data_IF_280391919984
#
_entry.id   IF_280391919984
#
_cell.length_a   1.000
_cell.length_b   1.000
_cell.length_c   1.000
_cell.angle_alpha   90.00
_cell.angle_beta   90.00
_cell.angle_gamma   90.00
#
_symmetry.space_group_name_H-M   'P 1'
#
loop_
_entity.id
_entity.type
_entity.pdbx_description
1 polymer ?
#
# COMPACT_ATOMS: atom_id res chain seq x y z
N UNK A 1 -131.44 -24.04 17.96
CA UNK A 1 -130.65 -24.36 17.76
C UNK A 1 -129.24 -23.77 16.50
N UNK A 2 -128.05 -23.63 16.63
CA UNK A 2 -127.43 -23.01 15.89
C UNK A 2 -127.73 -21.91 14.96
N UNK A 3 -127.03 -20.81 15.17
CA UNK A 3 -126.61 -20.10 13.86
C UNK A 3 -125.55 -20.32 13.40
N UNK A 4 -125.82 -20.01 11.64
CA UNK A 4 -124.46 -20.21 11.05
C UNK A 4 -123.43 -18.99 10.79
N UNK A 5 -122.07 -18.88 10.97
CA UNK A 5 -120.93 -18.24 11.18
C UNK A 5 -120.02 -17.96 9.57
N UNK A 6 -120.59 -16.97 9.72
CA UNK A 6 -119.66 -16.72 8.02
C UNK A 6 -117.99 -17.02 8.43
N UNK A 7 -117.50 -17.15 6.93
CA UNK A 7 -116.07 -17.13 7.58
C UNK A 7 -115.31 -15.77 6.89
N UNK A 8 -114.32 -15.11 7.70
CA UNK A 8 -114.02 -13.77 6.99
C UNK A 8 -112.66 -14.38 6.34
N UNK A 9 -112.32 -14.08 4.74
CA UNK A 9 -111.29 -14.25 3.85
C UNK A 9 -110.40 -12.61 4.54
N UNK A 10 -108.43 -13.60 4.44
CA UNK A 10 -107.90 -12.94 4.65
C UNK A 10 -106.48 -12.59 3.37
N UNK A 11 -106.74 -11.80 3.39
CA UNK A 11 -105.32 -11.46 1.80
C UNK A 11 -104.25 -11.17 2.41
N UNK A 12 -102.94 -12.31 2.00
CA UNK A 12 -101.98 -12.26 2.75
C UNK A 12 -100.78 -11.54 1.30
N UNK A 13 -100.53 -10.16 1.60
CA UNK A 13 -99.90 -9.90 0.55
C UNK A 13 -98.63 -10.64 1.05
N UNK A 14 -97.81 -11.14 0.38
CA UNK A 14 -95.92 -11.43 0.68
C UNK A 14 -95.27 -9.72 0.27
N UNK A 15 -94.67 -9.53 1.53
CA UNK A 15 -93.61 -8.37 1.51
C UNK A 15 -92.03 -9.37 1.41
N UNK A 16 -91.40 -9.17 0.23
CA UNK A 16 -90.39 -9.39 -0.48
C UNK A 16 -88.91 -8.23 0.43
N UNK A 17 -88.63 -9.56 1.36
CA UNK A 17 -87.26 -8.83 2.31
C UNK A 17 -86.48 -9.35 2.07
N UNK A 18 -85.36 -8.55 0.81
CA UNK A 18 -84.52 -8.40 0.34
C UNK A 18 -83.08 -7.68 0.82
N UNK A 19 -82.64 -7.92 2.23
CA UNK A 19 -82.07 -7.07 2.73
C UNK A 19 -80.22 -7.69 2.27
N UNK A 20 -79.49 -6.75 1.86
CA UNK A 20 -78.66 -7.04 1.36
C UNK A 20 -77.60 -7.97 2.02
N UNK A 21 -76.66 -8.33 1.79
CA UNK A 21 -75.92 -9.21 2.30
C UNK A 21 -74.30 -8.55 3.20
N UNK A 22 -74.70 -8.70 4.44
CA UNK A 22 -73.92 -8.03 5.59
C UNK A 22 -72.13 -8.31 4.90
N UNK A 23 -71.70 -7.61 4.78
CA UNK A 23 -70.53 -7.55 4.50
C UNK A 23 -69.70 -7.81 5.93
N UNK A 24 -69.53 -9.27 6.04
CA UNK A 24 -68.46 -9.82 7.52
C UNK A 24 -66.85 -9.89 7.24
N UNK A 25 -66.57 -8.74 7.91
CA UNK A 25 -65.26 -9.01 7.98
C UNK A 25 -64.45 -9.74 9.03
N UNK A 26 -64.21 -10.47 8.89
CA UNK A 26 -63.63 -11.77 9.37
C UNK A 26 -62.06 -11.31 9.99
N UNK A 27 -62.23 -10.64 10.97
CA UNK A 27 -60.80 -10.12 11.62
C UNK A 27 -60.10 -11.57 11.76
N UNK A 28 -59.19 -12.35 11.03
CA UNK A 28 -58.29 -13.65 11.16
C UNK A 28 -56.88 -12.66 11.93
N UNK A 29 -57.18 -13.20 13.39
CA UNK A 29 -55.90 -12.99 14.28
C UNK A 29 -54.73 -13.99 13.74
N UNK A 30 -53.67 -12.92 12.91
CA UNK A 30 -52.37 -13.57 12.33
C UNK A 30 -51.65 -14.05 13.71
N UNK A 31 -51.43 -15.17 14.70
CA UNK A 31 -50.66 -15.98 16.11
C UNK A 31 -49.57 -16.36 15.46
N UNK A 32 -48.61 -15.74 14.94
CA UNK A 32 -47.29 -15.79 14.72
C UNK A 32 -46.58 -16.47 15.96
N UNK A 33 -46.61 -16.86 17.12
CA UNK A 33 -46.25 -17.56 18.22
C UNK A 33 -45.93 -18.95 17.84
N UNK A 34 -45.81 -19.79 17.07
CA UNK A 34 -45.31 -20.78 16.69
C UNK A 34 -44.71 -21.25 15.64
N UNK A 35 -44.51 -19.95 14.59
CA UNK A 35 -44.09 -19.72 13.79
C UNK A 35 -42.38 -19.84 13.94
N UNK A 36 -41.62 -21.57 13.66
CA UNK A 36 -40.33 -22.29 13.63
C UNK A 36 -39.37 -21.59 12.49
N UNK A 37 -38.56 -20.47 12.46
CA UNK A 37 -37.57 -20.97 11.19
C UNK A 37 -37.15 -21.93 11.02
N UNK A 38 -37.89 -22.72 10.03
CA UNK A 38 -37.31 -23.64 9.38
C UNK A 38 -35.75 -23.29 8.20
N UNK A 39 -34.54 -24.42 9.01
CA UNK A 39 -33.71 -24.31 8.14
C UNK A 39 -33.17 -24.80 6.96
N UNK A 40 -33.72 -23.76 5.82
CA UNK A 40 -33.21 -24.71 4.46
C UNK A 40 -31.67 -24.58 3.87
N UNK A 41 -31.33 -25.82 4.57
CA UNK A 41 -28.99 -26.48 4.23
C UNK A 41 -29.01 -26.35 3.03
N UNK A 42 -29.78 -25.86 1.92
CA UNK A 42 -29.24 -25.51 0.30
C UNK A 42 -28.96 -23.98 0.37
N UNK A 43 -30.07 -22.93 1.29
CA UNK A 43 -30.03 -21.34 1.28
C UNK A 43 -28.55 -20.79 1.87
N UNK A 44 -28.26 -22.01 3.20
CA UNK A 44 -27.02 -21.96 4.27
C UNK A 44 -25.88 -22.18 3.38
N UNK A 45 -25.91 -23.50 2.56
CA UNK A 45 -24.98 -23.63 1.24
C UNK A 45 -24.65 -22.28 0.49
N UNK A 46 -25.28 -21.74 -0.23
CA UNK A 46 -25.53 -20.93 -1.07
C UNK A 46 -25.07 -19.38 -0.55
N UNK A 47 -25.13 -19.15 0.83
CA UNK A 47 -24.90 -17.93 1.32
C UNK A 47 -23.60 -18.15 1.99
N UNK A 48 -22.76 -19.64 2.51
CA UNK A 48 -21.54 -19.66 2.63
C UNK A 48 -20.47 -19.43 1.30
N UNK A 49 -21.18 -20.09 -0.13
CA UNK A 49 -20.92 -19.75 -1.30
C UNK A 49 -20.38 -18.42 -1.76
N UNK A 50 -21.32 -17.24 -1.55
CA UNK A 50 -21.15 -15.74 -1.62
C UNK A 50 -20.70 -15.20 -0.36
N UNK A 51 -20.19 -15.32 1.08
CA UNK A 51 -19.57 -15.52 1.96
C UNK A 51 -17.65 -15.63 1.24
N UNK A 52 -17.66 -16.85 0.80
CA UNK A 52 -16.35 -17.34 0.36
C UNK A 52 -16.03 -16.47 -0.97
N UNK A 53 -16.81 -16.08 -1.85
CA UNK A 53 -16.45 -15.30 -3.27
C UNK A 53 -16.20 -13.90 -2.83
N UNK A 54 -17.15 -12.95 -1.63
CA UNK A 54 -16.95 -11.62 -0.78
C UNK A 54 -15.41 -12.25 -0.20
N UNK A 55 -14.94 -12.66 0.25
CA UNK A 55 -13.90 -12.95 1.17
C UNK A 55 -12.57 -12.77 0.40
N UNK A 56 -12.83 -13.70 -0.73
CA UNK A 56 -11.79 -13.85 -2.00
C UNK A 56 -11.87 -12.47 -2.28
N UNK A 57 -13.07 -12.06 -2.98
CA UNK A 57 -12.33 -10.55 -3.90
C UNK A 57 -12.11 -9.63 -2.82
N UNK A 58 -12.49 -9.25 -1.34
CA UNK A 58 -11.96 -8.78 -0.63
C UNK A 58 -10.14 -8.57 -0.21
N UNK A 59 -10.02 -10.23 -0.34
CA UNK A 59 -8.39 -9.82 0.04
C UNK A 59 -7.96 -9.81 -1.43
N UNK A 60 -7.96 -10.14 -2.78
CA UNK A 60 -7.27 -9.57 -4.25
C UNK A 60 -7.08 -8.37 -3.85
N UNK A 61 -8.58 -7.96 -3.07
CA UNK A 61 -8.34 -5.83 -3.61
C UNK A 61 -7.55 -5.44 -2.19
N UNK A 62 -7.55 -5.37 -1.50
CA UNK A 62 -6.80 -5.15 -0.22
C UNK A 62 -5.87 -5.63 -0.79
N UNK A 63 -5.26 -7.13 -0.73
CA UNK A 63 -3.75 -7.20 -1.39
C UNK A 63 -3.37 -6.56 -2.59
N UNK A 64 -3.94 -5.89 -3.56
CA UNK A 64 -3.37 -5.32 -4.35
C UNK A 64 -3.41 -3.90 -3.97
N UNK A 65 -4.47 -2.94 -3.34
CA UNK A 65 -3.92 -2.04 -2.44
C UNK A 65 -2.78 -2.34 -1.66
N UNK A 66 -2.29 -2.86 -0.39
CA UNK A 66 -1.43 -2.68 0.33
C UNK A 66 -0.09 -3.12 -0.90
N UNK A 67 -0.16 -3.76 -2.01
CA UNK A 67 1.26 -3.65 -2.81
C UNK A 67 1.40 -2.70 -3.62
N UNK A 68 0.24 -2.03 -3.95
CA UNK A 68 0.44 -0.37 -4.45
C UNK A 68 0.60 0.62 -3.74
N UNK A 69 0.44 0.48 -2.43
CA UNK A 69 1.13 1.21 -1.44
C UNK A 69 2.67 1.28 -1.35
N UNK A 70 3.20 -0.35 -0.74
CA UNK A 70 4.41 -0.52 -0.45
C UNK A 70 5.24 -0.29 -1.85
N UNK A 71 4.53 -0.44 -3.32
CA UNK A 71 5.26 0.23 -4.44
C UNK A 71 5.21 1.61 -4.42
N UNK A 72 4.73 2.45 -4.05
CA UNK A 72 4.88 3.95 -3.56
C UNK A 72 6.37 4.45 -2.83
N UNK A 73 6.10 3.29 -1.62
CA UNK A 73 7.26 3.77 -0.59
C UNK A 73 8.15 3.22 -1.04
N UNK A 74 8.46 1.98 -1.91
CA UNK A 74 9.85 1.79 -2.74
C UNK A 74 9.99 2.82 -3.66
N UNK A 75 9.10 3.15 -4.31
CA UNK A 75 9.32 4.33 -5.23
C UNK A 75 10.47 5.80 -4.52
N UNK A 76 9.85 5.98 -3.67
CA UNK A 76 10.76 7.12 -2.71
C UNK A 76 11.85 6.75 -1.99
N UNK A 77 11.66 5.76 -1.69
CA UNK A 77 13.49 4.73 -1.49
C UNK A 77 14.45 4.81 -2.49
N UNK A 78 13.72 4.42 -3.45
CA UNK A 78 15.02 4.41 -4.51
C UNK A 78 15.27 5.63 -4.95
N UNK A 79 14.18 6.47 -5.09
CA UNK A 79 14.69 8.47 -5.49
C UNK A 79 15.66 8.93 -4.53
N UNK A 80 15.32 8.66 -3.55
CA UNK A 80 16.40 9.16 -2.25
C UNK A 80 17.80 8.11 -2.17
N UNK A 81 17.43 6.97 -2.17
CA UNK A 81 19.20 6.38 -2.31
C UNK A 81 19.55 7.07 -3.90
N UNK A 82 19.13 7.08 -4.99
CA UNK A 82 19.46 7.45 -6.14
C UNK A 82 20.39 9.25 -6.31
N UNK A 83 19.22 10.32 -5.58
CA UNK A 83 20.05 11.55 -5.19
C UNK A 83 21.21 11.15 -4.19
N UNK A 84 21.45 10.46 -2.99
CA UNK A 84 22.71 9.91 -2.14
C UNK A 84 23.80 9.83 -3.22
N UNK A 85 23.73 8.82 -3.88
CA UNK A 85 24.68 8.39 -4.80
C UNK A 85 24.99 9.54 -5.94
N UNK A 86 23.94 9.77 -6.93
CA UNK A 86 24.17 10.83 -7.49
C UNK A 86 25.46 12.34 -6.98
N UNK A 87 25.04 12.65 -5.82
CA UNK A 87 25.30 13.60 -5.03
C UNK A 87 26.80 13.20 -4.47
N UNK A 88 26.86 11.77 -4.46
CA UNK A 88 28.53 10.99 -3.71
C UNK A 88 29.45 11.40 -5.07
N UNK A 89 28.81 10.82 -6.50
CA UNK A 89 29.79 10.93 -7.49
C UNK A 89 29.82 12.11 -8.01
N UNK A 90 29.27 13.19 -8.04
CA UNK A 90 29.31 14.66 -8.11
C UNK A 90 30.43 15.16 -6.75
N UNK A 91 30.30 14.84 -5.83
CA UNK A 91 31.67 15.23 -4.82
C UNK A 91 32.82 14.24 -5.35
N UNK A 92 32.53 13.19 -5.53
CA UNK A 92 33.96 12.56 -6.00
C UNK A 92 34.36 13.36 -7.47
N UNK A 93 33.96 13.72 -8.24
CA UNK A 93 34.25 14.18 -9.35
C UNK A 93 34.76 15.77 -9.12
N UNK A 94 34.24 16.43 -8.00
CA UNK A 94 35.36 17.68 -7.78
C UNK A 94 36.11 17.53 -7.04
N UNK A 95 36.48 16.24 -6.43
CA UNK A 95 37.71 16.09 -5.54
C UNK A 95 38.81 15.70 -6.48
N UNK A 96 38.18 14.84 -7.71
CA UNK A 96 39.06 14.27 -8.50
C UNK A 96 39.93 15.89 -9.59
N UNK A 97 38.73 16.58 -9.72
CA UNK A 97 39.05 17.69 -10.37
C UNK A 97 40.34 18.79 -9.37
N UNK A 98 39.81 18.89 -8.05
CA UNK A 98 41.10 19.44 -7.34
C UNK A 98 42.25 18.66 -7.17
N UNK A 99 42.42 17.73 -7.07
CA UNK A 99 43.27 16.57 -7.02
C UNK A 99 44.51 16.82 -7.74
N UNK A 100 44.04 17.36 -9.54
CA UNK A 100 44.03 16.99 -10.99
C UNK A 100 44.94 18.43 -10.88
N UNK A 101 44.43 19.63 -10.40
CA UNK A 101 44.69 20.98 -10.06
C UNK A 101 45.49 21.40 -9.09
N UNK A 102 45.67 20.62 -8.13
CA UNK A 102 46.65 20.70 -6.72
C UNK A 102 48.04 20.10 -7.69
N UNK A 103 47.70 18.90 -8.69
CA UNK A 103 49.06 18.51 -9.28
C UNK A 103 49.31 18.97 -10.34
N UNK A 104 49.11 19.91 -10.93
CA UNK A 104 49.54 20.14 -11.67
C UNK A 104 50.94 20.92 -11.54
N UNK A 105 51.59 20.61 -12.62
CA UNK A 105 53.44 21.22 -12.02
C UNK A 105 53.23 22.53 -12.39
N UNK A 106 53.06 22.96 -13.57
CA UNK A 106 52.97 24.49 -13.74
C UNK A 106 52.66 25.46 -12.55
N UNK A 107 52.12 24.95 -11.99
CA UNK A 107 50.69 25.74 -10.49
C UNK A 107 52.10 25.21 -9.35
N UNK A 108 52.98 24.29 -9.23
CA UNK A 108 53.26 24.15 -8.11
C UNK A 108 54.61 24.77 -8.63
N UNK A 109 55.30 24.75 -9.56
CA UNK A 109 56.55 25.65 -9.46
C UNK A 109 56.62 27.15 -9.46
N UNK A 110 55.02 27.50 -10.02
CA UNK A 110 54.86 29.22 -10.09
C UNK A 110 54.56 29.72 -8.28
N UNK A 111 53.75 28.89 -7.45
CA UNK A 111 54.03 28.71 -5.82
C UNK A 111 54.92 28.35 -5.43
N UNK A 112 55.96 27.39 -5.80
CA UNK A 112 57.51 27.24 -5.28
C UNK A 112 58.43 28.34 -5.41
N UNK A 113 58.27 29.50 -6.78
CA UNK A 113 59.03 30.07 -7.10
C UNK A 113 58.92 32.08 -5.91
N UNK A 114 57.33 31.35 -5.81
CA UNK A 114 57.10 32.67 -4.86
C UNK A 114 57.63 32.31 -3.05
N UNK A 115 57.97 31.07 -3.15
CA UNK A 115 58.23 30.76 -1.44
C UNK A 115 59.88 30.76 -1.40
N UNK A 116 60.81 31.41 -2.62
CA UNK A 116 61.81 31.40 -2.59
C UNK A 116 62.82 30.42 -3.10
N UNK A 117 62.01 29.25 -3.30
CA UNK A 117 62.21 27.61 -3.60
C UNK A 117 62.76 28.04 -5.49
N UNK A 118 63.87 27.32 -5.38
CA UNK A 118 64.12 27.11 -6.45
C UNK A 118 64.78 25.76 -7.46
N UNK A 119 64.71 25.32 -8.70
CA UNK A 119 64.86 24.31 -9.33
C UNK A 119 66.43 23.90 -8.46
N UNK A 120 67.17 22.68 -8.04
CA UNK A 120 68.40 22.01 -7.95
C UNK A 120 68.98 22.24 -8.81
N UNK A 121 70.21 23.19 -9.11
CA UNK A 121 71.58 22.69 -9.78
C UNK A 121 71.60 20.96 -9.99
N UNK A 122 72.24 21.11 -11.01
CA UNK A 122 72.74 19.49 -11.64
C UNK A 122 74.44 19.40 -10.50
N UNK A 123 74.40 18.43 -9.48
CA UNK A 123 74.84 18.13 -8.37
C UNK A 123 75.09 18.87 -6.80
N UNK A 124 73.34 19.20 -6.80
CA UNK A 124 73.21 19.45 -5.35
C UNK A 124 72.11 18.65 -4.94
N UNK A 125 71.60 17.62 -5.66
CA UNK A 125 71.03 16.41 -4.76
C UNK A 125 71.44 15.17 -4.20
N UNK A 126 71.94 15.16 -3.41
CA UNK A 126 72.31 13.97 -2.61
C UNK A 126 71.29 12.95 -2.56
N UNK A 127 71.09 11.89 -2.90
CA UNK A 127 70.59 10.70 -2.74
C UNK A 127 71.23 10.44 -1.58
N UNK A 128 70.31 10.52 0.05
CA UNK A 128 71.23 9.15 0.57
C UNK A 128 70.62 7.60 0.16
N UNK A 129 71.75 7.50 -0.31
CA UNK A 129 71.60 5.48 -0.37
C UNK A 129 71.01 5.24 1.13
N UNK A 130 70.31 4.68 1.35
CA UNK A 130 69.47 3.95 2.66
C UNK A 130 70.49 3.33 2.80
N UNK A 131 71.58 3.46 3.60
CA UNK A 131 72.31 2.72 4.06
C UNK A 131 71.71 1.50 5.39
N UNK A 132 71.80 0.34 4.76
CA UNK A 132 72.13 -1.09 5.49
C UNK A 132 71.04 -0.78 6.58
N UNK A 133 69.65 -0.92 6.67
CA UNK A 133 68.76 -1.52 7.89
C UNK A 133 67.76 -1.87 7.15
N UNK A 134 67.84 -3.01 7.92
CA UNK A 134 66.38 -4.03 7.24
C UNK A 134 65.39 -4.14 7.56
N UNK A 135 64.68 -2.10 6.74
CA UNK A 135 63.60 -2.05 6.84
C UNK A 135 62.94 -2.12 5.47
N UNK A 136 62.28 -3.15 4.92
CA UNK A 136 61.72 -3.16 3.85
C UNK A 136 61.09 -2.08 3.35
N UNK A 137 61.12 -1.89 2.31
CA UNK A 137 60.13 -0.15 1.68
C UNK A 137 58.65 -0.53 2.28
N UNK A 138 57.95 -0.28 3.14
CA UNK A 138 56.62 -0.06 3.63
C UNK A 138 55.88 1.20 2.67
N UNK A 139 56.09 0.69 0.82
CA UNK A 139 55.25 1.61 0.47
C UNK A 139 53.99 1.51 0.85
N UNK A 140 53.22 2.89 0.85
CA UNK A 140 52.24 3.42 1.26
C UNK A 140 51.24 2.82 0.52
N UNK A 141 50.65 1.12 0.44
CA UNK A 141 49.63 0.91 -0.60
C UNK A 141 48.24 1.53 -0.16
N UNK A 142 47.94 2.03 -1.17
CA UNK A 142 46.80 2.41 -1.34
C UNK A 142 45.37 1.44 -1.01
N UNK A 143 45.01 1.45 0.09
CA UNK A 143 44.27 0.51 0.10
C UNK A 143 42.66 0.45 -0.09
N UNK A 144 42.35 -0.26 -0.68
CA UNK A 144 41.32 -0.06 -1.30
C UNK A 144 39.89 0.01 -0.80
N UNK A 145 39.52 1.56 -0.48
CA UNK A 145 38.10 1.68 0.51
C UNK A 145 37.00 0.28 -0.22
N UNK A 146 36.90 -0.58 0.87
CA UNK A 146 35.98 -1.61 0.88
C UNK A 146 34.53 -1.04 1.44
N UNK A 147 33.65 -0.58 0.67
CA UNK A 147 32.38 0.07 0.64
C UNK A 147 31.64 -1.04 1.52
N UNK A 148 31.36 -0.70 2.54
CA UNK A 148 30.60 -1.69 3.38
C UNK A 148 29.29 -1.43 2.94
N UNK A 149 28.39 -2.47 2.30
CA UNK A 149 27.02 -2.46 2.17
C UNK A 149 26.13 -2.71 3.39
N UNK A 150 25.82 -1.67 4.05
CA UNK A 150 24.99 -1.73 5.12
C UNK A 150 23.67 -2.16 4.83
N UNK A 151 22.96 -3.40 5.43
CA UNK A 151 21.84 -4.09 5.02
C UNK A 151 20.42 -3.97 5.82
#
# INVERSE_FOLDING_TARGET
MSAAAATAFSRTGRQSCWLGTPEIYFRKTIDNSRLVKVEDPRRAREMKHFGIALCLLFLLVMGYALQHFRAIEYGYKIESLRAERDGLTEMNRALRLEEASLRDPERIDVMARKLGLQSPQPGQVIRMDASDDSATPVMASVTPVSVVSAR
#
